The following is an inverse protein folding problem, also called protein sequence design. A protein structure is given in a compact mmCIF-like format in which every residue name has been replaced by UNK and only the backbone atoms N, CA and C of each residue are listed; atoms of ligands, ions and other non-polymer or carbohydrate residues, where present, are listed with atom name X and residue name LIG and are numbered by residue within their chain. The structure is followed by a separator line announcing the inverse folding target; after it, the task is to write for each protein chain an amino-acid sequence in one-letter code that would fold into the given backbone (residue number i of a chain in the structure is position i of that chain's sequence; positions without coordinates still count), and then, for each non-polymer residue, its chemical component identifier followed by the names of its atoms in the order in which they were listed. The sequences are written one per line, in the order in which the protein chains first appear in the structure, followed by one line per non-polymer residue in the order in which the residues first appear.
data_IF_868726294877
#
_entry.id   IF_868726294877
#
_cell.length_a   1.000
_cell.length_b   1.000
_cell.length_c   1.000
_cell.angle_alpha   90.00
_cell.angle_beta   90.00
_cell.angle_gamma   90.00
#
_symmetry.space_group_name_H-M   'P 1'
#
loop_
_entity.id
_entity.type
_entity.pdbx_description
1 polymer ?
#
# COMPACT_ATOMS: atom_id res chain seq x y z
N UNK A 1 8.00 1.10 -2.96
CA UNK A 1 6.58 0.94 -3.66
C UNK A 1 6.61 -0.02 -5.23
N UNK A 2 7.29 0.53 -5.95
CA UNK A 2 7.39 -0.83 -7.60
C UNK A 2 7.73 -2.44 -6.74
N UNK A 3 8.75 -2.26 -5.83
CA UNK A 3 9.19 -4.13 -5.93
C UNK A 3 8.01 -4.55 -4.83
N UNK A 4 7.59 -3.64 -3.96
CA UNK A 4 6.01 -4.14 -3.00
C UNK A 4 4.94 -4.67 -4.18
N UNK A 5 4.60 -3.47 -5.45
CA UNK A 5 3.72 -4.11 -5.95
C UNK A 5 3.76 -5.38 -7.04
N UNK A 6 5.29 -5.26 -7.38
CA UNK A 6 5.65 -6.06 -8.39
C UNK A 6 5.60 -7.46 -7.53
N UNK A 7 6.08 -7.62 -6.88
CA UNK A 7 6.08 -8.73 -5.58
C UNK A 7 4.73 -9.70 -5.51
N UNK A 8 3.69 -8.45 -5.25
CA UNK A 8 1.93 -9.07 -4.79
C UNK A 8 1.55 -9.10 -6.07
N UNK A 9 1.73 -8.68 -7.79
CA UNK A 9 1.33 -8.63 -8.40
C UNK A 9 1.66 -9.75 -9.07
N UNK A 10 2.78 -10.27 -8.85
CA UNK A 10 3.34 -11.72 -9.26
C UNK A 10 2.66 -12.88 -8.72
N UNK A 11 2.99 -12.77 -7.22
CA UNK A 11 2.31 -13.90 -6.66
C UNK A 11 0.55 -13.81 -6.43
N UNK A 12 0.13 -12.73 -7.18
CA UNK A 12 -1.69 -13.26 -7.09
C UNK A 12 -1.56 -14.04 -8.66
N UNK A 13 -1.19 -13.58 -9.76
CA UNK A 13 -0.84 -13.84 -10.98
C UNK A 13 -0.68 -15.73 -10.94
N UNK A 14 1.01 -16.00 -10.23
CA UNK A 14 1.27 -17.30 -9.54
C UNK A 14 0.00 -17.81 -9.11
N UNK A 15 -0.41 -17.53 -7.85
CA UNK A 15 -1.56 -18.36 -7.13
C UNK A 15 -2.89 -18.35 -7.69
N UNK A 16 -3.28 -17.49 -8.43
CA UNK A 16 -4.67 -17.69 -9.32
C UNK A 16 -4.53 -18.69 -10.18
N UNK A 17 -2.92 -19.02 -10.99
CA UNK A 17 -3.06 -19.85 -12.12
C UNK A 17 -2.59 -21.42 -11.18
N UNK A 18 -2.26 -21.27 -10.34
CA UNK A 18 -2.04 -22.69 -9.10
C UNK A 18 -3.10 -23.22 -8.81
N UNK A 19 -4.18 -22.32 -8.44
CA UNK A 19 -5.60 -22.70 -8.22
C UNK A 19 -6.72 -23.40 -8.78
N UNK A 20 -6.30 -23.22 -10.31
CA UNK A 20 -7.61 -23.76 -11.39
C UNK A 20 -8.29 -22.97 -12.34
N UNK A 21 -8.50 -21.46 -11.59
CA UNK A 21 -8.20 -20.26 -12.70
C UNK A 21 -9.54 -19.98 -12.53
N UNK A 22 -10.59 -20.96 -11.60
CA UNK A 22 -12.14 -20.22 -11.61
C UNK A 22 -12.34 -19.10 -10.83
N UNK A 23 -10.81 -18.52 -9.68
CA UNK A 23 -10.74 -17.30 -8.72
C UNK A 23 -9.82 -16.58 -9.30
N UNK A 24 -9.15 -16.89 -10.46
CA UNK A 24 -7.94 -15.99 -11.33
C UNK A 24 -8.58 -14.42 -11.30
N UNK A 25 -9.90 -14.07 -11.59
CA UNK A 25 -10.37 -13.11 -11.28
C UNK A 25 -9.88 -11.88 -10.28
N UNK A 26 -10.35 -12.89 -8.97
CA UNK A 26 -10.21 -12.33 -7.94
C UNK A 26 -8.85 -12.17 -7.39
N UNK A 27 -7.65 -13.20 -8.03
CA UNK A 27 -6.62 -13.13 -7.59
C UNK A 27 -5.66 -12.52 -8.82
N UNK A 28 -6.28 -11.24 -9.84
CA UNK A 28 -5.80 -10.03 -10.50
C UNK A 28 -6.62 -8.76 -10.33
N UNK A 29 -7.69 -8.81 -9.98
CA UNK A 29 -8.30 -7.78 -9.54
C UNK A 29 -7.89 -7.18 -8.13
N UNK A 30 -7.64 -8.17 -7.33
CA UNK A 30 -7.61 -8.05 -6.16
C UNK A 30 -6.26 -6.76 -5.79
N UNK A 31 -4.86 -7.72 -6.32
CA UNK A 31 -3.55 -7.11 -6.36
C UNK A 31 -3.72 -5.40 -7.35
N UNK A 32 -4.47 -5.04 -8.22
CA UNK A 32 -4.39 -4.72 -9.16
C UNK A 32 -5.43 -3.01 -8.78
N UNK A 33 -6.26 -3.28 -8.45
CA UNK A 33 -7.27 -2.67 -7.85
C UNK A 33 -6.37 -2.00 -6.19
N UNK A 34 -6.36 -2.87 -5.39
CA UNK A 34 -5.24 -2.35 -3.70
C UNK A 34 -3.87 -1.96 -4.08
N UNK A 35 -3.58 -2.58 -5.14
CA UNK A 35 -2.34 -1.89 -4.96
C UNK A 35 -1.64 -0.88 -6.44
N UNK A 36 -2.39 -1.26 -7.26
CA UNK A 36 -1.76 -0.42 -8.37
C UNK A 36 -2.46 1.26 -8.75
N UNK A 37 -3.68 1.37 -8.30
CA UNK A 37 -4.47 2.43 -8.27
C UNK A 37 -3.62 3.52 -7.41
N UNK A 38 -3.61 3.38 -6.10
CA UNK A 38 -2.87 3.76 -5.23
C UNK A 38 -1.63 4.52 -5.74
N UNK A 39 -0.74 3.94 -5.95
CA UNK A 39 0.49 4.41 -6.77
C UNK A 39 0.19 5.46 -8.29
N UNK A 40 -0.59 4.71 -8.79
CA UNK A 40 -1.16 5.44 -9.99
C UNK A 40 -1.49 7.05 -9.55
N UNK A 41 -2.45 7.05 -8.47
CA UNK A 41 -2.91 8.24 -7.51
C UNK A 41 -1.80 9.35 -7.51
N UNK A 42 -0.88 8.27 -6.71
CA UNK A 42 0.11 9.10 -6.17
C UNK A 42 0.67 10.15 -7.09
N UNK A 43 1.17 9.49 -8.18
CA UNK A 43 2.11 9.88 -9.61
C UNK A 43 1.53 11.31 -9.88
N UNK A 44 -0.22 11.63 -9.63
CA UNK A 44 -0.77 12.75 -10.40
C UNK A 44 -0.76 13.62 -9.38
N UNK A 45 -1.32 13.00 -7.87
CA UNK A 45 -1.88 13.78 -6.95
C UNK A 45 -1.63 13.35 -5.35
N UNK A 46 -0.29 13.72 -4.86
CA UNK A 46 0.36 13.30 -4.13
C UNK A 46 -0.27 13.18 -3.07
N UNK A 47 -0.92 14.46 -2.63
CA UNK A 47 -2.18 14.24 -1.29
C UNK A 47 -2.94 13.27 -1.37
N UNK A 48 -3.65 12.96 -2.00
CA UNK A 48 -5.11 12.41 -2.53
C UNK A 48 -4.10 10.41 -1.72
N UNK A 49 -3.03 10.26 -3.36
CA UNK A 49 -2.82 9.42 -3.05
C UNK A 49 -1.85 9.29 -1.76
N UNK A 50 -1.10 10.27 -0.83
CA UNK A 50 -0.98 9.44 0.55
C UNK A 50 -2.24 9.21 1.68
N UNK A 51 -3.39 9.89 1.16
CA UNK A 51 -4.33 10.02 2.23
C UNK A 51 -4.89 8.43 1.74
N UNK A 52 -5.41 7.67 0.06
CA UNK A 52 -5.61 7.01 0.00
C UNK A 52 -4.77 5.48 0.49
N UNK A 53 -3.13 5.79 0.24
CA UNK A 53 -2.10 4.55 0.80
C UNK A 53 -2.30 4.51 2.18
N UNK A 54 -2.30 5.71 3.17
CA UNK A 54 -2.86 5.34 4.54
C UNK A 54 -4.32 4.90 4.71
N UNK A 55 -5.39 4.92 3.78
CA UNK A 55 -6.81 4.38 4.29
C UNK A 55 -6.60 2.82 3.90
N UNK A 56 -5.90 2.89 2.76
CA UNK A 56 -5.89 1.37 2.24
C UNK A 56 -4.87 0.66 3.32
N UNK A 57 -3.76 0.96 3.70
CA UNK A 57 -3.23 0.47 4.42
C UNK A 57 -3.93 0.20 5.76
N UNK A 58 -4.75 0.58 6.65
CA UNK A 58 -5.28 0.68 7.66
C UNK A 58 -6.23 -0.54 7.53
N UNK A 59 -6.89 -0.09 6.70
CA UNK A 59 -8.33 -1.30 5.71
C UNK A 59 -7.89 -2.59 5.62
N UNK A 60 -6.83 -2.88 5.51
CA UNK A 60 -5.86 -3.33 5.46
C UNK A 60 -5.49 -4.65 6.87
N UNK A 61 -5.10 -3.40 7.79
CA UNK A 61 -4.37 -4.28 9.36
C UNK A 61 -5.56 -4.47 10.04
N UNK A 62 -6.63 -3.47 9.88
CA UNK A 62 -7.91 -3.83 10.74
C UNK A 62 -8.93 -5.03 10.10
N UNK A 63 -9.19 -5.23 8.88
CA UNK A 63 -9.72 -6.05 8.14
C UNK A 63 -9.33 -7.60 7.70
N UNK A 64 -7.71 -7.71 7.59
CA UNK A 64 -7.19 -8.61 7.50
C UNK A 64 -6.87 -9.94 9.12
N UNK A 65 -6.91 -9.37 9.92
CA UNK A 65 -7.24 -10.00 11.33
C UNK A 65 -8.69 -10.11 11.62
N UNK A 66 -9.80 -9.39 11.30
CA UNK A 66 -11.10 -9.79 11.60
C UNK A 66 -11.64 -10.79 10.89
N UNK A 67 -11.16 -10.91 9.46
CA UNK A 67 -11.72 -11.92 8.88
C UNK A 67 -11.04 -13.21 8.82
N UNK A 68 -9.43 -13.44 8.92
CA UNK A 68 -8.84 -14.48 9.03
C UNK A 68 -8.33 -14.82 10.54
N UNK A 69 -9.44 -14.99 11.49
CA UNK A 69 -9.09 -14.70 12.85
C UNK A 69 -8.71 -16.47 13.42
N UNK A 70 -9.34 -16.79 12.76
CA UNK A 70 -9.23 -18.32 12.67
C UNK A 70 -7.79 -19.24 12.41
N UNK A 71 -6.66 -18.18 12.37
CA UNK A 71 -5.25 -18.65 11.14
C UNK A 71 -4.54 -18.46 12.79
N UNK A 72 -3.37 -19.16 12.66
CA UNK A 72 -2.12 -18.71 13.85
C UNK A 72 -1.87 -17.22 14.26
N UNK A 73 -2.38 -16.94 15.27
CA UNK A 73 -1.47 -15.45 15.53
C UNK A 73 -0.46 -14.64 14.94
N UNK A 74 0.54 -15.41 14.84
CA UNK A 74 1.93 -15.12 14.13
C UNK A 74 1.34 -14.99 12.54
N UNK A 75 0.61 -16.17 12.01
CA UNK A 75 0.50 -15.39 10.81
C UNK A 75 -0.02 -14.67 10.25
N UNK A 76 -1.27 -14.58 10.89
CA UNK A 76 -1.94 -13.05 10.83
C UNK A 76 -1.17 -11.37 11.28
N UNK A 77 -0.05 -12.05 12.42
CA UNK A 77 0.56 -10.58 12.28
C UNK A 77 1.76 -10.73 11.36
N UNK A 78 2.61 -12.03 10.64
CA UNK A 78 3.01 -12.02 9.73
C UNK A 78 2.24 -11.16 8.01
N UNK A 79 1.81 -11.90 8.04
CA UNK A 79 1.38 -11.43 6.68
C UNK A 79 0.34 -10.20 7.04
N UNK A 80 -0.41 -10.01 7.67
CA UNK A 80 -0.92 -8.18 7.88
C UNK A 80 0.45 -7.23 7.66
N UNK A 81 1.54 -7.59 8.01
CA UNK A 81 2.69 -6.63 8.37
C UNK A 81 3.10 -6.63 6.76
N UNK A 82 3.19 -7.76 6.17
CA UNK A 82 3.24 -7.61 4.14
C UNK A 82 2.36 -6.87 3.73
N UNK A 83 1.67 -7.05 4.19
CA UNK A 83 0.68 -6.39 3.68
C UNK A 83 -0.18 -4.94 3.73
N UNK A 84 -0.08 -4.70 5.28
CA UNK A 84 -0.39 -3.19 5.48
C UNK A 84 0.13 -2.31 5.74
N UNK A 85 1.65 -2.50 6.29
CA UNK A 85 3.00 -1.56 6.61
C UNK A 85 3.60 -1.28 5.67
N UNK A 86 3.78 -1.36 3.86
CA UNK A 86 4.45 -0.97 3.06
C UNK A 86 3.18 0.21 2.75
N UNK A 87 2.03 0.05 2.20
CA UNK A 87 0.89 1.55 2.23
C UNK A 87 0.78 2.57 3.50
N UNK A 88 0.91 1.87 4.25
CA UNK A 88 0.89 2.67 5.73
C UNK A 88 1.89 3.93 5.65
N UNK A 89 2.91 2.57 5.42
CA UNK A 89 4.26 3.97 5.97
C UNK A 89 4.59 4.63 4.73
N UNK A 90 4.42 4.21 3.65
CA UNK A 90 4.34 5.74 2.43
C UNK A 90 3.09 6.45 2.21
N UNK A 91 1.99 6.13 2.93
CA UNK A 91 1.16 7.11 2.79
C UNK A 91 1.27 8.18 4.09
N UNK A 92 2.03 7.73 5.46
CA UNK A 92 2.07 8.34 5.91
C UNK A 92 3.48 9.64 6.33
N UNK A 93 4.54 8.58 5.62
CA UNK A 93 5.79 9.33 5.30
C UNK A 93 5.58 10.66 3.99
N UNK A 94 4.07 10.09 3.22
CA UNK A 94 3.94 11.03 2.23
C UNK A 94 3.32 12.43 2.91
N UNK A 95 2.38 12.11 3.73
CA UNK A 95 1.83 13.22 4.17
C UNK A 95 3.00 14.06 5.46
N UNK A 96 3.52 13.19 5.83
CA UNK A 96 4.47 14.40 6.65
C UNK A 96 5.74 14.89 6.15
N UNK A 97 6.18 14.23 5.49
CA UNK A 97 7.14 15.70 3.93
C UNK A 97 6.07 16.35 3.38
N UNK A 98 4.78 16.34 3.48
CA UNK A 98 4.44 17.57 3.02
C UNK A 98 3.82 18.87 4.05
N UNK A 99 4.10 18.33 5.07
CA UNK A 99 3.76 19.29 6.36
C UNK A 99 5.05 20.05 6.77
N UNK A 100 6.22 19.34 6.19
CA UNK A 100 7.84 20.42 6.38
C UNK A 100 7.49 21.83 6.20
N UNK A 101 7.50 22.74 7.15
CA UNK A 101 7.09 23.88 6.55
C UNK A 101 8.65 24.77 5.59
N UNK A 102 8.38 25.20 4.47
CA UNK A 102 9.56 25.62 3.42
C UNK A 102 10.53 25.94 3.99
N UNK A 103 12.15 25.71 4.10
CA UNK A 103 13.21 25.38 4.58
C UNK A 103 13.11 27.67 4.22
N UNK A 104 13.73 27.86 5.39
CA UNK A 104 14.01 29.26 4.58
C UNK A 104 15.33 29.43 3.92
N UNK A 105 15.20 30.43 2.91
CA UNK A 105 16.18 30.12 1.64
C UNK A 105 17.09 30.68 2.75
N UNK A 106 18.59 29.78 2.60
CA UNK A 106 19.51 30.47 3.06
C UNK A 106 20.07 31.13 2.12
N UNK A 107 19.99 32.04 0.67
CA UNK A 107 20.20 32.61 0.28
C UNK A 107 19.72 34.09 0.98
N UNK A 108 20.52 34.07 1.81
CA UNK A 108 20.65 35.89 2.56
C UNK A 108 20.90 36.64 1.33
N UNK A 109 20.75 36.83 0.28
CA UNK A 109 20.95 38.10 -0.47
C UNK A 109 20.45 39.59 -0.26
N UNK A 110 21.65 40.32 0.02
CA UNK A 110 21.54 41.59 0.82
C UNK A 110 20.69 42.23 -0.44
N UNK A 111 19.59 42.93 -0.09
CA UNK A 111 18.34 44.32 -0.95
C UNK A 111 19.48 45.41 -1.58
#
# INVERSE_FOLDING_TARGET
MAVWFGFWAWFGIASGIGEGGSNLIFHLIFPVLVFALPVAVVWKWEFAGALLLTALGLVIAVGYPFMFHNLLPWVIVTTDLMLALPPLAAGILLLLSRIEPPQPDKTGGPA
#
